data_IF_935754445055
#
_entry.id   IF_935754445055
#
_cell.length_a   1.000
_cell.length_b   1.000
_cell.length_c   1.000
_cell.angle_alpha   90.00
_cell.angle_beta   90.00
_cell.angle_gamma   90.00
#
_symmetry.space_group_name_H-M   'P 1'
#
loop_
_entity.id
_entity.type
_entity.pdbx_description
1 polymer ?
#
# COMPACT_ATOMS: atom_id res chain seq x y z
N UNK A 1 65.92 -7.61 -24.93
CA UNK A 1 64.82 -8.07 -23.58
C UNK A 1 63.94 -7.42 -23.65
N UNK A 2 62.67 -8.37 -23.72
CA UNK A 2 61.13 -8.29 -24.76
C UNK A 2 60.54 -7.07 -23.78
N UNK A 3 59.78 -6.16 -24.36
CA UNK A 3 59.22 -4.77 -24.41
C UNK A 3 57.54 -5.61 -23.70
N UNK A 4 57.11 -5.86 -22.80
CA UNK A 4 55.68 -6.40 -22.62
C UNK A 4 54.83 -4.98 -22.43
N UNK A 5 53.92 -4.90 -23.53
CA UNK A 5 52.82 -4.55 -23.95
C UNK A 5 51.52 -4.54 -22.97
N UNK A 6 51.15 -3.80 -21.64
CA UNK A 6 50.41 -4.12 -20.71
C UNK A 6 49.07 -3.58 -20.97
N UNK A 7 47.95 -4.36 -22.15
CA UNK A 7 46.55 -3.99 -22.15
C UNK A 7 45.46 -4.20 -20.77
N UNK A 8 45.48 -2.69 -20.40
CA UNK A 8 44.59 -2.97 -19.50
C UNK A 8 42.80 -2.82 -19.81
N UNK A 9 42.36 -4.71 -19.97
CA UNK A 9 40.82 -4.29 -20.36
C UNK A 9 40.10 -4.20 -19.10
N UNK A 10 39.73 -2.85 -19.24
CA UNK A 10 38.51 -2.48 -18.09
C UNK A 10 37.17 -3.15 -18.75
N UNK A 11 36.87 -4.09 -17.73
CA UNK A 11 35.21 -4.59 -17.40
C UNK A 11 34.44 -3.57 -17.29
N UNK A 12 33.02 -3.74 -18.06
CA UNK A 12 32.17 -2.50 -17.65
C UNK A 12 31.55 -2.91 -16.62
N UNK A 13 31.81 -1.79 -15.58
CA UNK A 13 30.71 -2.08 -14.37
C UNK A 13 29.47 -1.73 -15.18
N UNK A 14 28.67 -2.78 -14.14
CA UNK A 14 27.60 -3.18 -14.40
C UNK A 14 27.07 -2.20 -13.15
N UNK A 15 26.45 -1.21 -13.71
CA UNK A 15 25.88 -0.52 -12.90
C UNK A 15 24.63 -1.02 -12.26
N UNK A 16 24.80 -1.47 -10.84
CA UNK A 16 23.15 -2.00 -10.34
C UNK A 16 22.35 -0.80 -10.15
N UNK A 17 21.10 -0.95 -10.74
CA UNK A 17 20.27 -0.83 -10.98
C UNK A 17 19.19 -0.22 -9.57
N UNK A 18 19.70 0.89 -9.59
CA UNK A 18 19.43 1.90 -8.28
C UNK A 18 17.93 1.47 -8.07
N UNK A 19 17.80 0.50 -6.61
CA UNK A 19 16.60 0.45 -6.01
C UNK A 19 15.43 1.50 -5.65
N UNK A 20 14.42 1.85 -6.47
CA UNK A 20 13.64 2.59 -6.13
C UNK A 20 12.74 2.12 -4.67
N UNK A 21 12.35 3.24 -4.03
CA UNK A 21 10.94 3.09 -3.26
C UNK A 21 9.62 4.38 -3.36
N UNK A 22 8.46 4.06 -3.84
CA UNK A 22 7.69 4.83 -3.99
C UNK A 22 6.11 4.40 -3.46
N UNK A 23 5.58 5.79 -3.22
CA UNK A 23 4.54 5.46 -2.07
C UNK A 23 3.24 5.12 -3.32
N UNK A 24 2.43 3.96 -2.25
CA UNK A 24 1.01 3.95 -3.54
C UNK A 24 -0.48 4.67 -2.92
N UNK A 25 0.10 4.27 -1.54
CA UNK A 25 -1.25 5.57 -0.60
C UNK A 25 -0.37 5.86 0.66
N UNK A 26 -1.08 6.97 0.82
CA UNK A 26 -0.81 7.36 2.33
C UNK A 26 -0.21 9.14 1.80
N UNK A 27 -0.01 10.00 3.17
CA UNK A 27 0.53 10.93 3.00
C UNK A 27 1.22 11.24 3.99
N UNK A 28 1.41 10.13 5.09
CA UNK A 28 2.16 9.74 6.34
C UNK A 28 1.89 10.80 7.59
N UNK A 29 0.44 11.29 7.43
CA UNK A 29 -0.60 11.99 8.38
C UNK A 29 -1.74 10.63 8.75
N UNK A 30 -1.93 10.69 10.07
CA UNK A 30 -3.16 9.73 10.28
C UNK A 30 -4.33 10.39 11.07
N UNK A 31 -5.25 9.82 9.90
CA UNK A 31 -6.70 9.96 9.67
C UNK A 31 -7.41 9.09 8.99
N UNK A 32 -8.22 9.78 8.55
CA UNK A 32 -9.45 9.24 7.48
C UNK A 32 -9.59 10.59 6.23
N UNK A 33 -9.24 11.77 5.95
CA UNK A 33 -9.25 12.54 4.85
C UNK A 33 -8.43 12.29 3.57
N UNK A 34 -9.33 12.67 2.41
CA UNK A 34 -9.39 11.31 1.42
C UNK A 34 -9.89 10.70 1.15
N UNK A 35 -10.49 9.73 1.47
CA UNK A 35 -11.64 8.85 1.71
C UNK A 35 -11.95 8.47 0.22
N UNK A 36 -12.14 7.50 -0.80
CA UNK A 36 -12.95 8.17 -1.94
C UNK A 36 -11.96 8.54 -2.67
N UNK A 37 -11.10 8.94 -2.75
CA UNK A 37 -10.01 10.13 -3.41
C UNK A 37 -8.97 9.50 -4.16
N UNK A 38 -7.55 10.47 -4.36
CA UNK A 38 -6.21 9.74 -4.98
C UNK A 38 -5.95 8.97 -3.83
N UNK A 39 -5.44 8.04 -3.26
CA UNK A 39 -4.97 7.06 -2.47
C UNK A 39 -3.41 7.49 -1.82
N UNK A 40 -2.52 8.46 -2.91
CA UNK A 40 -1.57 9.20 -2.01
C UNK A 40 -1.84 10.78 -1.65
N UNK A 41 -3.41 10.92 -1.50
CA UNK A 41 -4.01 11.94 -1.09
C UNK A 41 -4.60 11.62 0.40
N UNK A 42 -4.83 10.41 0.43
CA UNK A 42 -5.25 9.89 1.51
C UNK A 42 -4.24 9.69 2.76
N UNK A 43 -5.14 10.19 4.26
CA UNK A 43 -4.66 9.88 5.56
C UNK A 43 -5.11 8.33 5.84
N UNK A 44 -4.56 8.20 6.33
CA UNK A 44 -4.37 6.41 6.94
C UNK A 44 -3.85 6.13 8.06
N UNK A 45 -4.72 5.43 8.73
CA UNK A 45 -4.66 5.05 9.71
C UNK A 45 -4.09 3.86 10.58
N UNK A 46 -2.82 3.42 10.70
CA UNK A 46 -2.46 1.84 10.44
C UNK A 46 -2.43 1.20 9.56
N UNK A 47 -1.79 1.67 8.71
CA UNK A 47 -2.05 0.52 7.43
C UNK A 47 -1.34 -1.25 7.42
N UNK A 48 -1.95 -1.97 7.90
CA UNK A 48 -1.08 -3.28 8.43
C UNK A 48 -1.20 -4.47 7.71
N UNK A 49 -2.10 -5.00 7.39
CA UNK A 49 -1.62 -6.09 5.98
C UNK A 49 -2.32 -6.00 4.45
N UNK A 50 -1.87 -6.35 3.42
CA UNK A 50 -2.29 -6.08 2.29
C UNK A 50 -1.76 -7.81 1.57
N UNK A 51 -3.22 -7.26 0.43
CA UNK A 51 -3.08 -8.46 -0.64
C UNK A 51 -3.47 -8.33 -1.42
N UNK A 52 -3.21 -9.08 -2.92
CA UNK A 52 -3.72 -8.73 -4.22
C UNK A 52 -5.27 -9.61 -3.74
N UNK A 53 -6.37 -8.92 -4.62
CA UNK A 53 -7.66 -9.64 -4.30
C UNK A 53 -8.16 -10.45 -5.16
N UNK A 54 -9.05 -11.01 -5.55
CA UNK A 54 -9.62 -11.81 -6.76
C UNK A 54 -9.47 -10.74 -7.94
N UNK A 55 -10.01 -9.48 -7.83
CA UNK A 55 -10.06 -8.77 -8.73
C UNK A 55 -8.85 -7.88 -9.33
N UNK A 56 -8.09 -8.87 -8.50
CA UNK A 56 -6.52 -7.94 -9.40
C UNK A 56 -5.79 -7.14 -8.37
N UNK A 57 -6.89 -6.62 -7.83
CA UNK A 57 -6.45 -4.95 -7.14
C UNK A 57 -5.89 -5.31 -5.70
N UNK A 58 -5.23 -4.14 -5.00
CA UNK A 58 -4.57 -4.09 -4.16
C UNK A 58 -5.70 -3.92 -2.78
N UNK A 59 -5.44 -4.92 -1.93
CA UNK A 59 -6.71 -4.70 -0.81
C UNK A 59 -5.71 -5.04 0.69
N UNK A 60 -6.02 -3.66 1.79
CA UNK A 60 -5.64 -3.92 2.98
C UNK A 60 -6.06 -3.32 4.10
N UNK A 61 -5.74 -3.66 5.09
CA UNK A 61 -6.74 -3.18 6.82
C UNK A 61 -6.09 -2.00 6.69
N UNK A 62 -6.84 -1.50 7.78
CA UNK A 62 -6.77 -0.46 8.61
C UNK A 62 -6.69 -0.37 9.69
N UNK A 63 -5.69 -0.96 10.95
CA UNK A 63 -5.76 -1.76 12.00
C UNK A 63 -6.41 -0.77 12.92
N UNK A 64 -5.94 0.06 13.33
CA UNK A 64 -6.74 1.80 14.03
C UNK A 64 -7.43 2.18 13.12
N UNK A 65 -7.65 2.41 12.21
CA UNK A 65 -8.78 2.80 11.19
C UNK A 65 -9.58 2.20 11.20
N UNK A 66 -10.08 0.76 11.35
CA UNK A 66 -11.21 0.13 11.61
C UNK A 66 -11.51 -0.14 10.38
N UNK A 67 -11.17 -0.18 9.29
CA UNK A 67 -11.40 -0.08 7.85
C UNK A 67 -10.73 -1.42 7.11
N UNK A 68 -11.59 -1.80 5.77
CA UNK A 68 -10.96 -2.43 4.82
C UNK A 68 -10.88 -1.61 3.76
N UNK A 69 -9.85 -1.72 2.89
CA UNK A 69 -9.83 -0.70 1.87
C UNK A 69 -8.99 -1.56 0.60
N UNK A 70 -9.20 -0.86 -0.58
CA UNK A 70 -8.69 -1.33 -1.84
C UNK A 70 -8.40 -0.26 -2.75
N UNK A 71 -7.14 -0.57 -3.46
CA UNK A 71 -6.36 0.81 -4.61
C UNK A 71 -6.95 0.19 -5.86
N UNK A 72 -7.54 0.82 -6.69
CA UNK A 72 -7.91 0.78 -8.14
C UNK A 72 -6.96 1.13 -9.12
N UNK A 73 -6.63 0.81 -10.16
CA UNK A 73 -5.63 0.90 -11.47
C UNK A 73 -5.56 2.23 -11.31
N UNK A 74 -6.91 3.07 -11.05
CA UNK A 74 -6.63 4.71 -11.39
C UNK A 74 -5.59 5.56 -10.30
N UNK A 75 -5.65 4.74 -9.26
CA UNK A 75 -4.87 4.64 -7.78
C UNK A 75 -5.79 5.57 -7.51
N UNK A 76 -6.87 5.58 -7.35
CA UNK A 76 -8.27 5.61 -6.36
C UNK A 76 -8.53 4.80 -5.24
N UNK A 77 -8.09 5.13 -3.91
CA UNK A 77 -8.47 4.67 -2.72
C UNK A 77 -10.06 4.34 -2.53
N UNK A 78 -10.20 3.26 -2.09
CA UNK A 78 -11.78 2.93 -2.07
C UNK A 78 -12.01 2.46 -0.69
N UNK A 79 -13.15 2.82 0.24
CA UNK A 79 -13.13 2.19 1.71
C UNK A 79 -14.34 1.17 1.07
N UNK A 80 -13.69 0.16 1.09
CA UNK A 80 -15.00 -1.43 1.07
C UNK A 80 -15.70 -2.14 1.99
N UNK A 81 -15.21 -1.34 3.54
CA UNK A 81 -15.87 -1.71 4.86
C UNK A 81 -15.68 -1.62 6.06
N UNK A 82 -16.34 -0.83 6.94
CA UNK A 82 -15.86 -0.61 7.91
C UNK A 82 -16.33 0.90 8.28
N UNK A 83 -16.78 1.57 9.36
CA UNK A 83 -17.65 2.94 9.64
C UNK A 83 -16.27 3.56 10.19
N UNK A 84 -15.00 3.08 10.88
CA UNK A 84 -14.03 3.97 11.12
C UNK A 84 -14.09 3.80 13.17
N UNK A 85 -15.38 3.29 13.00
CA UNK A 85 -15.14 3.33 14.87
C UNK A 85 -15.14 1.58 15.41
N UNK A 86 -14.52 1.41 16.21
CA UNK A 86 -14.33 0.16 17.38
C UNK A 86 -15.72 -0.26 17.70
N UNK A 87 -16.09 -1.44 17.27
CA UNK A 87 -16.83 -2.36 17.58
C UNK A 87 -17.30 -3.51 17.09
N UNK A 88 -18.22 -4.76 17.23
CA UNK A 88 -18.47 -5.53 16.44
C UNK A 88 -20.26 -5.70 16.60
N UNK A 89 -20.71 -5.27 15.34
CA UNK A 89 -21.68 -5.29 14.64
C UNK A 89 -21.46 -5.32 12.86
N UNK A 90 -23.06 -5.25 12.66
CA UNK A 90 -23.40 -5.53 10.82
C UNK A 90 -23.27 -6.90 10.27
N UNK A 91 -23.36 -7.85 11.16
CA UNK A 91 -23.27 -9.07 10.44
C UNK A 91 -24.49 -9.40 9.57
N UNK A 92 -24.79 -9.69 8.42
CA UNK A 92 -25.68 -9.79 7.87
C UNK A 92 -26.08 -8.49 7.10
N UNK A 93 -25.36 -7.10 7.23
CA UNK A 93 -25.61 -5.74 6.67
C UNK A 93 -24.96 -5.91 5.49
N UNK A 94 -25.09 -4.28 5.38
CA UNK A 94 -24.13 -3.42 4.67
C UNK A 94 -22.77 -3.62 5.10
N UNK A 95 -21.63 -3.98 4.53
CA UNK A 95 -20.33 -3.84 4.25
C UNK A 95 -19.85 -2.20 4.98
N UNK A 96 -20.18 -1.47 4.91
CA UNK A 96 -19.84 0.03 5.25
C UNK A 96 -20.11 0.38 6.71
N UNK A 97 -21.72 -0.11 6.81
CA UNK A 97 -21.93 0.01 8.21
C UNK A 97 -21.56 -0.91 9.06
N UNK A 98 -21.04 -1.93 8.42
CA UNK A 98 -19.89 -2.67 10.14
C UNK A 98 -19.38 -2.15 10.63
N UNK A 99 -19.00 -2.60 12.43
CA UNK A 99 -17.84 -1.88 12.84
C UNK A 99 -16.91 -3.32 12.91
N UNK A 100 -15.41 -2.33 13.65
CA UNK A 100 -14.80 -3.55 13.31
C UNK A 100 -14.08 -3.40 14.87
N UNK A 101 -12.97 -4.38 15.43
CA UNK A 101 -12.01 -4.00 15.98
C UNK A 101 -10.73 -4.66 16.22
N UNK A 102 -9.77 -3.60 15.24
CA UNK A 102 -8.58 -3.74 15.72
C UNK A 102 -8.71 -4.90 14.22
N UNK A 103 -9.07 -4.85 13.08
CA UNK A 103 -8.95 -5.79 12.02
C UNK A 103 -7.52 -6.21 11.61
N UNK A 104 -7.14 -7.53 11.50
CA UNK A 104 -5.94 -7.82 10.76
C UNK A 104 -6.21 -8.96 9.91
N UNK A 105 -5.11 -9.38 8.96
CA UNK A 105 -5.10 -10.72 8.01
C UNK A 105 -4.63 -11.81 8.89
#
# INVERSE_FOLDING_TARGET
MKSFLFLLLTAPAVLAGEWTISNLAGTGEKGAAGANGPALEAQLNNPFGLTRGPDGLIWFTEYTGQRVCRIRQDGTLEVMAGTGQTGYSGDGGPALEATFNLPHE
#
